data_IF_005613262184
#
_entry.id   IF_005613262184
#
_cell.length_a   1.000
_cell.length_b   1.000
_cell.length_c   1.000
_cell.angle_alpha   90.00
_cell.angle_beta   90.00
_cell.angle_gamma   90.00
#
_symmetry.space_group_name_H-M   'P 1'
#
loop_
_entity.id
_entity.type
_entity.pdbx_description
1 polymer ?
#
# COMPACT_ATOMS: atom_id res chain seq x y z
N UNK A 1 35.62 -49.97 10.11
CA UNK A 1 34.35 -48.69 9.03
C UNK A 1 33.28 -48.17 9.72
N UNK A 2 33.69 -46.75 9.60
CA UNK A 2 33.07 -45.46 10.29
C UNK A 2 31.54 -45.66 9.53
N UNK A 3 30.68 -46.37 9.68
CA UNK A 3 29.60 -45.87 9.08
C UNK A 3 28.70 -44.28 10.04
N UNK A 4 29.32 -43.30 8.95
CA UNK A 4 28.64 -41.59 9.27
C UNK A 4 27.37 -42.10 9.06
N UNK A 5 26.19 -41.89 9.80
CA UNK A 5 24.88 -41.96 9.56
C UNK A 5 24.64 -40.31 9.36
N UNK A 6 24.51 -39.67 7.97
CA UNK A 6 23.92 -38.58 7.80
C UNK A 6 22.59 -38.61 8.39
N UNK A 7 22.20 -38.24 9.36
CA UNK A 7 20.65 -37.83 10.18
C UNK A 7 20.37 -37.05 9.37
N UNK A 8 19.39 -36.75 8.48
CA UNK A 8 18.67 -35.88 7.75
C UNK A 8 17.29 -34.82 8.84
N UNK A 9 17.69 -34.45 9.63
CA UNK A 9 16.53 -34.03 10.19
C UNK A 9 15.83 -33.54 8.97
N UNK A 10 15.00 -33.56 8.66
CA UNK A 10 13.67 -33.30 7.75
C UNK A 10 13.17 -32.08 8.77
N UNK A 11 13.39 -30.93 9.02
CA UNK A 11 12.73 -29.92 9.82
C UNK A 11 11.38 -29.67 8.72
N UNK A 12 10.83 -30.58 8.80
CA UNK A 12 9.23 -29.94 7.73
C UNK A 12 8.96 -28.11 8.20
N UNK A 13 8.93 -27.50 7.24
CA UNK A 13 8.90 -26.02 7.71
C UNK A 13 7.23 -25.94 8.07
N UNK A 14 7.17 -25.50 9.06
CA UNK A 14 5.70 -24.89 9.64
C UNK A 14 5.41 -23.76 9.29
N UNK A 15 3.91 -23.63 8.91
CA UNK A 15 3.23 -22.47 8.47
C UNK A 15 2.90 -21.88 10.35
N UNK A 16 3.35 -20.49 9.90
CA UNK A 16 3.14 -19.18 11.03
C UNK A 16 2.43 -17.92 10.30
N UNK A 17 1.43 -17.67 11.20
CA UNK A 17 0.37 -16.73 10.94
C UNK A 17 0.64 -15.05 11.58
N UNK A 18 0.52 -14.08 11.42
CA UNK A 18 0.63 -13.00 11.92
C UNK A 18 -0.17 -11.86 11.52
N UNK A 19 -0.87 -11.70 12.17
CA UNK A 19 -1.91 -10.79 11.77
C UNK A 19 -2.04 -9.28 13.09
N UNK A 20 -2.58 -8.25 12.50
CA UNK A 20 -2.51 -6.40 13.18
C UNK A 20 -3.31 -5.79 12.65
N UNK A 21 -2.63 -4.56 12.70
CA UNK A 21 -3.09 -3.24 12.61
C UNK A 21 -1.71 -2.40 11.93
N UNK A 22 -2.09 -1.99 10.72
CA UNK A 22 -1.00 -1.00 9.98
C UNK A 22 -1.63 -0.06 8.78
N UNK A 23 -1.05 0.58 8.78
CA UNK A 23 -1.64 1.23 7.49
C UNK A 23 -3.03 2.20 7.35
N UNK A 24 -3.89 2.16 8.73
CA UNK A 24 -5.14 2.47 8.68
C UNK A 24 -6.17 0.56 8.80
N UNK A 25 -5.87 -0.25 8.10
CA UNK A 25 -6.00 -1.41 7.75
C UNK A 25 -5.40 -2.81 8.37
N UNK A 26 -6.08 -3.54 8.14
CA UNK A 26 -5.68 -4.83 8.79
C UNK A 26 -4.45 -5.52 7.84
N UNK A 27 -3.74 -6.57 8.53
CA UNK A 27 -2.81 -7.43 7.58
C UNK A 27 -3.24 -8.60 8.22
N UNK A 28 -2.68 -9.81 7.19
CA UNK A 28 -3.20 -11.03 7.79
C UNK A 28 -1.93 -11.90 6.92
N UNK A 29 -0.57 -12.58 7.55
CA UNK A 29 0.39 -12.90 6.89
C UNK A 29 0.75 -14.25 6.92
N UNK A 30 1.07 -15.19 6.24
CA UNK A 30 1.00 -16.78 6.21
C UNK A 30 2.13 -17.04 5.34
N UNK A 31 3.37 -17.67 6.30
CA UNK A 31 4.85 -18.07 5.59
C UNK A 31 4.94 -19.67 6.58
N UNK A 32 5.67 -20.01 5.31
CA UNK A 32 6.56 -21.75 5.87
C UNK A 32 8.04 -21.09 6.36
N UNK A 33 7.92 -21.40 7.74
CA UNK A 33 9.49 -20.94 8.12
C UNK A 33 10.39 -21.58 9.19
N UNK A 34 11.47 -21.78 9.49
CA UNK A 34 12.05 -22.36 10.70
C UNK A 34 11.51 -21.78 12.02
N UNK A 35 11.00 -20.64 12.45
CA UNK A 35 10.89 -19.78 13.35
C UNK A 35 9.29 -18.28 13.18
N UNK A 36 8.64 -17.69 13.81
CA UNK A 36 8.38 -16.94 13.65
C UNK A 36 9.29 -15.50 13.75
N UNK A 37 8.92 -14.71 12.72
CA UNK A 37 8.98 -14.23 11.82
C UNK A 37 8.60 -12.51 12.75
N UNK A 38 7.11 -12.43 13.18
CA UNK A 38 6.47 -11.28 13.60
C UNK A 38 6.84 -9.80 14.13
N UNK A 39 8.07 -9.97 14.88
CA UNK A 39 8.89 -8.95 15.33
C UNK A 39 9.48 -8.24 14.26
N UNK A 40 10.30 -8.83 13.57
CA UNK A 40 10.51 -8.50 12.33
C UNK A 40 9.84 -8.08 11.23
N UNK A 41 8.51 -8.86 10.92
CA UNK A 41 8.07 -8.26 10.12
C UNK A 41 7.09 -6.93 10.82
N UNK A 42 6.53 -6.57 11.44
CA UNK A 42 6.49 -5.54 12.49
C UNK A 42 7.11 -4.57 12.09
N UNK A 43 8.34 -4.49 12.47
CA UNK A 43 9.44 -3.71 11.88
C UNK A 43 9.37 -2.60 11.04
N UNK A 44 8.98 -3.67 9.67
CA UNK A 44 9.64 -3.65 8.32
C UNK A 44 8.07 -2.48 7.64
N UNK A 45 7.01 -2.93 8.70
CA UNK A 45 5.86 -2.61 8.34
C UNK A 45 6.10 -0.78 8.89
N UNK A 46 6.22 -0.82 10.03
CA UNK A 46 6.70 0.41 10.77
C UNK A 46 7.57 1.19 9.97
N UNK A 47 8.92 0.55 9.27
CA UNK A 47 9.36 1.68 8.11
C UNK A 47 8.87 1.92 6.86
N UNK A 48 7.66 1.46 6.83
CA UNK A 48 7.12 2.06 5.67
C UNK A 48 6.17 2.53 6.13
N UNK A 49 5.51 2.55 7.16
CA UNK A 49 4.36 3.76 7.56
C UNK A 49 5.39 4.99 8.00
N UNK A 50 6.61 5.11 8.67
CA UNK A 50 7.91 6.00 8.89
C UNK A 50 7.83 6.76 7.50
N UNK A 51 7.66 6.19 6.38
CA UNK A 51 8.17 6.63 5.16
C UNK A 51 6.82 7.23 4.42
N UNK A 52 5.86 6.59 4.17
CA UNK A 52 4.99 6.83 3.69
C UNK A 52 3.41 7.05 3.97
N UNK A 53 3.65 7.19 5.35
CA UNK A 53 2.15 7.53 5.83
C UNK A 53 1.71 9.30 5.94
N UNK A 54 0.44 9.68 5.23
CA UNK A 54 -0.05 11.00 6.02
C UNK A 54 -0.76 10.86 7.00
N UNK A 55 -0.83 9.82 7.89
CA UNK A 55 -0.95 10.33 8.69
C UNK A 55 -0.12 10.30 10.19
N UNK A 56 0.95 9.49 10.14
CA UNK A 56 2.22 10.08 10.59
C UNK A 56 3.11 11.09 10.68
N UNK A 57 2.33 12.36 11.65
CA UNK A 57 3.48 13.73 11.09
C UNK A 57 4.64 13.42 11.29
N UNK A 58 5.08 12.51 11.81
CA UNK A 58 7.30 12.15 11.33
C UNK A 58 7.28 11.60 10.82
N UNK A 59 6.45 10.96 9.61
CA UNK A 59 7.51 9.92 8.11
C UNK A 59 7.69 11.42 7.36
N UNK A 60 8.49 11.01 6.49
CA UNK A 60 9.36 11.18 5.36
C UNK A 60 8.40 12.23 4.11
N UNK A 61 7.05 11.31 4.12
CA UNK A 61 5.88 12.34 2.95
C UNK A 61 5.39 13.13 4.29
N UNK A 62 5.34 13.36 4.95
CA UNK A 62 4.59 14.25 5.99
C UNK A 62 5.25 15.33 6.42
N UNK A 63 6.50 15.30 6.58
CA UNK A 63 7.03 16.64 6.34
C UNK A 63 7.89 16.93 5.36
N UNK A 64 7.77 16.42 4.39
CA UNK A 64 8.34 16.49 2.89
C UNK A 64 7.03 17.38 2.26
N UNK A 65 5.58 17.08 2.81
CA UNK A 65 4.47 17.94 2.48
C UNK A 65 4.16 19.29 3.11
N UNK A 66 4.51 19.34 4.50
CA UNK A 66 4.99 20.75 5.03
C UNK A 66 6.15 21.74 5.21
N UNK A 67 6.73 21.51 4.29
CA UNK A 67 8.28 21.94 3.42
C UNK A 67 9.07 21.80 4.42
N UNK A 68 8.80 20.60 5.93
CA UNK A 68 9.89 20.32 6.26
C UNK A 68 11.26 19.91 6.17
N UNK A 69 12.31 19.78 6.97
CA UNK A 69 13.50 19.15 6.74
C UNK A 69 13.53 17.76 7.07
N UNK A 70 13.42 16.76 6.31
CA UNK A 70 13.01 15.39 5.76
C UNK A 70 14.48 14.39 5.92
N UNK A 71 14.87 12.89 5.70
CA UNK A 71 15.50 12.24 5.03
C UNK A 71 15.62 12.09 3.30
N UNK A 72 16.62 12.42 2.93
CA UNK A 72 16.12 12.47 1.54
C UNK A 72 16.96 11.53 0.79
N UNK A 73 17.85 10.80 2.05
CA UNK A 73 18.19 9.26 1.75
C UNK A 73 17.21 8.23 1.68
N UNK A 74 16.37 8.35 2.33
CA UNK A 74 15.43 7.42 2.83
C UNK A 74 14.88 6.39 1.78
N UNK A 75 15.18 5.08 1.13
CA UNK A 75 14.68 4.39 0.11
C UNK A 75 13.49 4.37 -0.16
N UNK A 76 13.02 4.08 1.43
CA UNK A 76 11.41 3.32 0.98
C UNK A 76 10.18 4.58 0.22
N UNK A 77 10.62 6.04 0.91
CA UNK A 77 10.14 7.00 0.36
C UNK A 77 10.42 7.67 -1.53
N UNK A 78 12.06 7.29 -1.25
CA UNK A 78 12.56 8.09 -3.43
C UNK A 78 11.76 6.41 -3.87
N UNK A 79 11.67 5.59 -3.32
CA UNK A 79 11.14 3.88 -4.19
C UNK A 79 10.15 4.48 -5.00
N UNK A 80 9.19 4.83 -3.79
CA UNK A 80 7.63 5.15 -3.98
C UNK A 80 7.60 5.97 -5.18
N UNK A 81 8.15 6.87 -4.82
CA UNK A 81 7.79 8.27 -5.21
C UNK A 81 8.38 8.20 -6.99
N UNK A 82 9.35 8.13 -6.86
CA UNK A 82 10.00 7.99 -8.09
C UNK A 82 9.09 6.98 -9.54
N UNK A 83 8.39 5.51 -8.54
CA UNK A 83 7.82 4.41 -9.59
C UNK A 83 6.44 4.99 -9.90
N UNK A 84 5.88 6.22 -8.77
CA UNK A 84 4.72 7.03 -9.05
C UNK A 84 5.08 8.17 -10.08
N UNK A 85 6.24 8.73 -10.29
CA UNK A 85 6.15 9.68 -11.30
C UNK A 85 6.81 9.17 -12.44
N UNK A 86 7.20 7.98 -12.51
CA UNK A 86 7.20 7.09 -13.85
C UNK A 86 6.04 6.51 -14.27
N UNK A 87 4.85 6.40 -13.41
CA UNK A 87 3.44 6.14 -13.81
C UNK A 87 2.89 6.97 -14.36
N UNK A 88 2.55 7.87 -13.28
CA UNK A 88 2.09 9.21 -13.93
C UNK A 88 2.90 9.72 -15.35
N UNK A 89 3.77 9.60 -15.94
CA UNK A 89 4.12 9.71 -17.38
C UNK A 89 3.85 8.49 -18.39
N UNK A 90 3.73 7.63 -17.77
CA UNK A 90 3.22 6.88 -18.98
C UNK A 90 1.61 6.57 -18.86
N UNK A 91 1.09 7.04 -18.13
CA UNK A 91 -0.10 7.12 -17.93
C UNK A 91 -0.83 8.50 -18.49
N UNK A 92 0.25 9.65 -18.81
CA UNK A 92 -0.30 11.05 -19.13
C UNK A 92 -0.83 12.07 -17.82
N UNK A 93 -0.60 11.12 -16.58
CA UNK A 93 -1.13 12.23 -16.07
C UNK A 93 -2.36 11.36 -15.31
N UNK A 94 -3.43 10.68 -15.82
CA UNK A 94 -4.23 9.49 -15.11
C UNK A 94 -4.00 9.29 -13.56
N UNK A 95 -2.59 8.97 -13.35
CA UNK A 95 -2.13 8.65 -12.03
C UNK A 95 -1.53 9.66 -11.69
N UNK A 96 -1.87 10.51 -11.05
CA UNK A 96 -0.76 11.49 -10.42
C UNK A 96 -1.00 11.61 -8.73
N UNK A 97 -0.11 11.61 -8.07
CA UNK A 97 0.13 11.44 -6.33
C UNK A 97 0.20 12.79 -6.33
N UNK A 98 0.48 13.65 -6.95
CA UNK A 98 0.13 15.28 -6.06
C UNK A 98 -1.30 15.78 -6.31
N UNK A 99 -2.21 14.68 -6.17
CA UNK A 99 -3.70 15.18 -6.44
C UNK A 99 -4.71 15.06 -4.73
N UNK A 100 -3.14 14.91 -3.78
CA UNK A 100 -4.21 15.25 -2.16
C UNK A 100 -4.56 16.59 -1.96
N UNK A 101 -4.36 17.27 -2.19
CA UNK A 101 -5.31 19.17 -2.44
C UNK A 101 -6.65 18.58 -2.69
N UNK A 102 -6.67 17.87 -3.71
CA UNK A 102 -8.01 17.54 -4.49
C UNK A 102 -8.61 16.69 -3.42
N UNK A 103 -7.88 15.51 -3.08
CA UNK A 103 -8.43 14.66 -2.24
C UNK A 103 -8.98 14.58 -0.82
N UNK A 104 -8.26 15.95 0.01
CA UNK A 104 -9.19 16.63 0.63
C UNK A 104 -9.97 17.31 0.86
N UNK A 105 -10.04 18.31 -0.65
CA UNK A 105 -11.42 18.73 -0.68
C UNK A 105 -12.62 18.17 -0.96
N UNK A 106 -12.60 17.12 -1.65
CA UNK A 106 -13.59 16.11 -2.04
C UNK A 106 -13.77 15.30 -0.39
N UNK A 107 -13.23 15.40 0.82
CA UNK A 107 -13.89 15.30 1.75
C UNK A 107 -13.07 13.19 2.21
N UNK A 108 -11.82 13.05 1.51
CA UNK A 108 -11.21 11.75 1.45
C UNK A 108 -9.75 11.58 1.93
N UNK A 109 -9.63 13.10 2.22
CA UNK A 109 -8.61 13.04 3.32
C UNK A 109 -8.49 13.38 4.37
N UNK A 110 -8.08 14.36 5.36
CA UNK A 110 -7.98 14.92 6.61
C UNK A 110 -9.20 15.71 7.04
N UNK A 111 -10.04 15.95 5.92
CA UNK A 111 -11.20 17.17 6.04
C UNK A 111 -12.77 16.37 6.13
N UNK A 112 -13.30 16.76 6.78
CA UNK A 112 -14.55 16.57 7.33
C UNK A 112 -15.50 16.91 5.87
N UNK A 113 -16.97 16.19 5.42
CA UNK A 113 -17.03 16.47 4.05
C UNK A 113 -17.69 17.68 4.25
N UNK A 114 -17.49 18.76 4.22
CA UNK A 114 -18.36 20.00 3.11
C UNK A 114 -18.91 20.04 2.05
N UNK A 115 -19.66 21.29 1.66
CA UNK A 115 -20.10 21.18 0.71
C UNK A 115 -19.07 21.81 -0.57
N UNK A 116 -18.78 20.95 -1.74
CA UNK A 116 -17.98 21.17 -2.42
C UNK A 116 -18.33 22.80 -3.22
N UNK A 117 -16.80 23.24 -3.56
CA UNK A 117 -17.01 24.70 -4.19
C UNK A 117 -15.88 24.35 -5.01
N UNK A 118 -16.75 24.41 -6.56
CA UNK A 118 -16.23 24.45 -7.78
C UNK A 118 -15.21 25.68 -7.94
N UNK A 119 -15.05 27.07 -7.29
CA UNK A 119 -13.98 27.98 -7.46
C UNK A 119 -13.02 27.37 -6.68
N UNK A 120 -13.12 26.54 -5.38
CA UNK A 120 -11.89 26.43 -5.03
C UNK A 120 -11.29 24.97 -5.64
N UNK A 121 -11.70 24.29 -5.75
CA UNK A 121 -11.39 22.63 -6.81
C UNK A 121 -10.55 23.24 -8.15
N UNK A 122 -10.99 24.69 -9.05
CA UNK A 122 -9.55 25.29 -10.00
C UNK A 122 -8.86 25.46 -9.01
N UNK A 123 -9.12 26.53 -8.00
CA UNK A 123 -8.01 27.10 -6.81
C UNK A 123 -6.88 25.89 -7.28
N UNK A 124 -7.06 24.41 -6.21
CA UNK A 124 -6.25 23.46 -6.33
C UNK A 124 -5.96 23.07 -7.43
N UNK A 125 -6.51 23.13 -8.41
CA UNK A 125 -5.95 22.37 -9.48
C UNK A 125 -4.37 23.23 -10.32
N UNK A 126 -3.74 24.77 -9.77
CA UNK A 126 -2.86 25.17 -9.79
C UNK A 126 -2.07 24.29 -8.90
N UNK A 127 -2.39 23.67 -8.10
CA UNK A 127 -1.13 22.82 -7.26
C UNK A 127 -0.91 21.41 -7.50
N UNK A 128 -2.28 20.65 -8.53
CA UNK A 128 -2.21 19.57 -9.12
C UNK A 128 -0.97 19.45 -10.34
N UNK A 129 -0.13 18.16 -10.38
CA UNK A 129 0.66 18.11 -11.75
C UNK A 129 1.66 17.40 -11.34
N UNK A 130 2.24 16.30 -11.64
CA UNK A 130 2.84 15.91 -11.47
C UNK A 130 4.71 16.27 -11.86
N UNK A 131 4.59 17.30 -12.94
CA UNK A 131 5.45 18.09 -13.81
C UNK A 131 5.78 19.05 -12.33
N UNK A 132 5.60 18.95 -11.75
CA UNK A 132 5.43 20.08 -10.11
C UNK A 132 6.89 19.94 -9.55
N UNK A 133 6.79 18.46 -9.63
CA UNK A 133 8.14 17.23 -8.78
C UNK A 133 9.20 17.22 -9.48
N UNK A 134 10.43 17.57 -8.81
CA UNK A 134 11.77 16.74 -9.84
C UNK A 134 12.58 16.53 -9.06
N UNK A 135 13.65 15.76 -9.06
CA UNK A 135 14.64 15.22 -8.81
C UNK A 135 15.88 15.49 -8.47
N UNK A 136 16.74 16.97 -7.52
CA UNK A 136 18.44 16.77 -7.96
C UNK A 136 18.86 16.20 -6.97
N UNK A 137 19.75 14.97 -7.49
CA UNK A 137 20.58 13.89 -6.72
C UNK A 137 19.17 12.46 -6.38
N UNK A 138 19.35 12.71 -4.79
CA UNK A 138 18.23 11.90 -4.04
C UNK A 138 17.53 12.81 -3.57
N UNK A 139 17.52 14.30 -3.65
CA UNK A 139 16.29 15.53 -2.80
C UNK A 139 15.15 15.90 -4.07
N UNK A 140 13.97 15.03 -3.38
CA UNK A 140 12.81 15.61 -4.08
C UNK A 140 12.34 17.37 -3.69
N UNK A 141 12.30 17.96 -4.87
CA UNK A 141 11.58 19.28 -4.82
C UNK A 141 10.44 19.63 -5.77
N UNK A 142 9.97 20.68 -5.11
CA UNK A 142 8.51 20.77 -5.54
C UNK A 142 9.07 22.50 -6.49
N UNK A 143 8.07 22.90 -7.54
CA UNK A 143 8.26 23.53 -8.08
C UNK A 143 7.44 24.87 -7.57
N UNK A 144 6.37 24.71 -6.27
CA UNK A 144 5.55 25.23 -5.56
C UNK A 144 5.61 24.91 -4.15
N UNK A 145 5.64 25.22 -3.45
CA UNK A 145 5.65 24.89 -2.18
C UNK A 145 4.34 24.32 -1.56
N UNK A 146 3.46 24.72 -2.41
CA UNK A 146 1.97 24.46 -1.83
C UNK A 146 1.33 22.96 -2.53
N UNK A 147 2.55 22.47 -3.81
CA UNK A 147 2.39 21.16 -3.82
C UNK A 147 2.16 20.15 -2.46
N UNK A 148 1.65 19.28 -2.63
CA UNK A 148 1.24 17.86 -1.89
C UNK A 148 1.40 16.73 -2.37
N UNK A 149 1.75 15.37 -1.62
CA UNK A 149 1.77 14.40 -2.25
C UNK A 149 0.71 13.58 -1.17
N UNK A 150 0.45 12.32 -2.01
CA UNK A 150 -0.66 11.08 -1.45
C UNK A 150 -0.53 10.04 -1.93
N UNK A 151 0.31 9.35 -0.95
CA UNK A 151 1.33 8.05 -1.84
C UNK A 151 -0.05 6.83 -1.14
N UNK A 152 -1.50 6.95 -1.14
CA UNK A 152 -2.36 5.56 -0.59
C UNK A 152 -2.53 4.97 -2.09
N UNK A 153 -2.88 5.06 -2.97
CA UNK A 153 -2.90 4.64 -3.77
C UNK A 153 -1.71 3.35 -4.13
N UNK A 154 -0.70 3.23 -3.30
CA UNK A 154 0.49 2.95 -3.87
C UNK A 154 1.38 2.33 -2.39
N UNK A 155 1.15 3.23 -1.55
CA UNK A 155 1.75 2.90 -0.06
C UNK A 155 1.37 1.25 0.45
N UNK A 156 0.24 0.77 0.05
CA UNK A 156 -0.27 -0.56 0.95
C UNK A 156 0.62 -1.77 -0.13
N UNK A 157 0.63 -1.49 -1.02
CA UNK A 157 1.14 -2.95 -2.36
C UNK A 157 2.71 -2.34 -2.08
N UNK A 158 3.20 -1.35 -1.66
CA UNK A 158 4.53 -1.49 -1.63
C UNK A 158 5.21 -1.42 -0.19
N UNK A 159 4.07 -1.98 0.68
CA UNK A 159 4.23 -2.37 2.41
C UNK A 159 4.30 -3.98 2.16
N UNK A 160 3.62 -4.42 1.52
CA UNK A 160 3.36 -5.98 0.88
C UNK A 160 4.72 -6.49 0.35
N UNK A 161 4.84 -5.56 -0.54
CA UNK A 161 6.51 -6.17 -1.00
C UNK A 161 7.27 -6.15 -0.50
N UNK A 162 7.35 -5.08 0.47
CA UNK A 162 9.01 -5.16 1.93
C UNK A 162 8.73 -6.30 2.23
N UNK A 163 7.11 -6.61 2.66
CA UNK A 163 7.29 -8.00 3.54
C UNK A 163 7.75 -9.04 2.68
N UNK A 164 7.35 -9.23 1.50
CA UNK A 164 7.47 -10.33 1.00
C UNK A 164 9.16 -10.38 0.81
N UNK A 165 9.53 -9.20 0.45
CA UNK A 165 11.31 -9.03 0.23
C UNK A 165 11.99 -9.78 1.40
N UNK A 166 11.25 -9.76 2.73
CA UNK A 166 11.70 -9.74 3.89
C UNK A 166 11.80 -11.04 4.27
N UNK A 167 10.54 -11.61 3.91
CA UNK A 167 10.47 -13.48 3.97
C UNK A 167 11.29 -14.21 3.40
N UNK A 168 11.35 -13.82 2.17
CA UNK A 168 12.55 -14.32 1.05
C UNK A 168 14.00 -14.14 1.47
N UNK A 169 14.06 -12.99 1.74
CA UNK A 169 15.30 -12.87 2.46
C UNK A 169 15.67 -13.71 3.42
N UNK A 170 14.56 -13.96 4.53
CA UNK A 170 14.95 -15.10 5.60
C UNK A 170 14.53 -16.29 4.94
N UNK A 171 14.87 -16.20 4.08
CA UNK A 171 14.62 -18.20 3.31
C UNK A 171 13.35 -18.87 3.26
N UNK A 172 12.23 -17.91 3.45
CA UNK A 172 10.75 -18.30 3.06
C UNK A 172 10.47 -19.13 1.76
N UNK A 173 9.95 -19.76 1.16
CA UNK A 173 9.72 -20.01 -0.47
C UNK A 173 7.77 -20.16 -0.93
N UNK A 174 7.26 -19.86 0.45
CA UNK A 174 6.23 -19.92 0.74
C UNK A 174 5.64 -19.68 1.85
N UNK A 175 4.60 -18.03 0.91
CA UNK A 175 3.91 -17.13 1.89
C UNK A 175 2.76 -16.69 1.02
N UNK A 176 2.11 -16.01 1.98
CA UNK A 176 0.51 -15.08 1.37
C UNK A 176 0.73 -14.10 2.60
N UNK A 177 1.13 -12.61 1.88
CA UNK A 177 0.81 -10.97 2.42
C UNK A 177 -0.01 -10.68 1.95
N UNK A 178 -1.26 -10.39 3.20
CA UNK A 178 -1.95 -9.30 2.41
C UNK A 178 -2.38 -8.27 3.24
N UNK A 179 -2.67 -6.70 2.85
CA UNK A 179 -2.62 -5.84 3.93
C UNK A 179 -3.24 -5.09 3.03
N UNK A 180 -4.66 -5.05 3.51
CA UNK A 180 -5.57 -4.15 3.26
C UNK A 180 -6.62 -4.18 1.80
N UNK A 181 -6.32 -5.87 1.29
CA UNK A 181 -6.82 -6.08 0.45
C UNK A 181 -5.65 -6.41 -0.62
N UNK A 182 -4.67 -5.62 -0.82
CA UNK A 182 -3.43 -6.07 -1.94
C UNK A 182 -2.96 -7.36 -0.91
N UNK A 183 -1.81 -7.88 -1.81
CA UNK A 183 -1.74 -9.43 -1.90
C UNK A 183 -0.58 -9.86 -2.69
N UNK A 184 0.68 -10.31 -2.01
CA UNK A 184 1.31 -11.00 -2.69
C UNK A 184 1.47 -12.15 -2.51
N UNK A 185 1.93 -13.21 -3.00
CA UNK A 185 1.47 -14.62 -2.91
C UNK A 185 2.40 -15.47 -3.62
N UNK A 186 3.68 -16.35 -2.95
CA UNK A 186 4.42 -17.57 -3.19
C UNK A 186 4.43 -18.74 -3.03
N UNK A 187 4.95 -19.61 -4.06
CA UNK A 187 4.56 -21.01 -3.77
C UNK A 187 3.20 -21.60 -3.32
N UNK A 188 3.19 -22.39 -2.26
CA UNK A 188 2.07 -22.97 -2.17
C UNK A 188 1.75 -22.60 -0.46
N UNK A 189 0.16 -23.05 -0.25
CA UNK A 189 -0.15 -23.26 0.73
C UNK A 189 0.49 -24.10 1.93
N UNK A 190 -0.33 -24.04 2.81
CA UNK A 190 -0.22 -25.47 4.33
C UNK A 190 -0.73 -26.67 3.48
N UNK A 191 -1.75 -26.73 2.89
CA UNK A 191 -2.02 -28.01 2.16
C UNK A 191 -1.07 -28.38 0.70
N UNK A 192 -0.37 -28.02 0.28
CA UNK A 192 0.83 -28.26 -0.61
C UNK A 192 -0.07 -27.59 -1.90
N UNK A 193 -0.77 -27.08 -2.03
CA UNK A 193 -1.83 -26.28 -3.02
C UNK A 193 -1.73 -24.77 -3.25
N UNK A 194 -1.66 -24.15 -4.60
CA UNK A 194 -1.86 -22.87 -4.85
C UNK A 194 -2.70 -21.89 -3.72
N UNK A 195 -2.55 -21.02 -3.53
CA UNK A 195 -3.45 -19.85 -2.34
C UNK A 195 -4.74 -19.81 -3.05
N UNK A 196 -5.39 -19.60 -2.54
CA UNK A 196 -7.06 -19.34 -2.74
C UNK A 196 -7.08 -18.16 -2.16
N UNK A 197 -7.33 -17.07 -3.28
CA UNK A 197 -7.88 -15.54 -2.77
C UNK A 197 -9.20 -15.24 -3.55
N UNK A 198 -9.77 -15.04 -2.54
CA UNK A 198 -11.22 -14.62 -2.44
C UNK A 198 -11.29 -12.94 -2.87
N UNK A 199 -12.23 -12.95 -4.11
CA UNK A 199 -12.64 -11.46 -4.51
C UNK A 199 -13.81 -10.89 -3.89
N UNK A 200 -14.03 -9.95 -3.06
CA UNK A 200 -14.93 -9.47 -2.77
C UNK A 200 -15.95 -9.23 -4.12
N UNK A 201 -17.56 -9.36 -3.96
CA UNK A 201 -18.80 -8.70 -4.89
C UNK A 201 -18.64 -7.22 -4.29
N UNK A 202 -18.46 -5.98 -5.45
CA UNK A 202 -18.57 -5.00 -5.27
C UNK A 202 -19.99 -4.13 -5.07
N UNK A 203 -20.23 -5.11 -4.06
CA UNK A 203 -22.14 -4.30 -2.95
C UNK A 203 -21.67 -3.14 -2.19
N UNK A 204 -22.28 -1.74 -2.76
CA UNK A 204 -22.35 -0.78 -2.06
C UNK A 204 -22.76 -0.29 -0.68
N UNK A 205 -21.38 -0.87 -0.12
CA UNK A 205 -21.40 -0.34 1.75
C UNK A 205 -20.07 0.53 2.02
N UNK A 206 -20.61 1.50 2.27
CA UNK A 206 -20.22 2.75 2.90
C UNK A 206 -19.74 2.19 4.20
N UNK A 207 -20.93 1.30 5.16
CA UNK A 207 -19.72 0.43 6.71
C UNK A 207 -19.17 -0.27 6.74
N UNK A 208 -18.75 -0.72 5.45
CA UNK A 208 -17.31 -1.59 5.19
C UNK A 208 -17.58 -2.77 6.16
N UNK A 209 -19.12 -3.84 5.97
CA UNK A 209 -19.82 -4.85 6.86
C UNK A 209 -19.84 -6.08 5.98
N UNK A 210 -20.68 -5.71 4.92
CA UNK A 210 -20.84 -6.75 4.19
C UNK A 210 -19.58 -7.22 3.37
N UNK A 211 -19.33 -8.72 3.51
CA UNK A 211 -17.65 -9.09 2.51
C UNK A 211 -18.88 -10.47 1.91
N UNK A 212 -19.29 -10.73 1.25
CA UNK A 212 -19.70 -11.38 0.08
C UNK A 212 -18.37 -11.91 -0.88
N UNK A 213 -17.90 -13.16 -1.04
CA UNK A 213 -16.85 -13.53 -1.84
C UNK A 213 -17.50 -13.95 -3.60
N UNK A 214 -17.34 -13.26 -4.36
CA UNK A 214 -18.01 -13.70 -5.68
C UNK A 214 -17.07 -14.43 -6.42
N UNK A 215 -15.67 -14.40 -6.44
CA UNK A 215 -14.87 -15.64 -6.99
C UNK A 215 -13.68 -16.10 -5.82
N UNK A 216 -13.17 -16.90 -6.15
CA UNK A 216 -11.78 -17.42 -5.76
C UNK A 216 -10.98 -18.12 -6.79
N UNK A 217 -9.66 -16.79 -6.47
CA UNK A 217 -8.36 -17.07 -7.64
C UNK A 217 -7.69 -17.90 -6.92
N UNK A 218 -6.97 -19.29 -7.57
CA UNK A 218 -5.99 -20.27 -7.24
C UNK A 218 -4.89 -19.79 -7.94
N UNK A 219 -4.07 -19.00 -7.35
CA UNK A 219 -2.63 -18.65 -7.75
C UNK A 219 -1.72 -19.02 -7.19
N UNK A 220 -0.42 -18.22 -7.70
CA UNK A 220 0.78 -18.58 -6.53
C UNK A 220 1.78 -17.81 -7.33
N UNK A 221 3.26 -16.97 -6.68
CA UNK A 221 3.74 -16.18 -7.76
C UNK A 221 3.30 -14.94 -8.16
N UNK A 222 2.58 -14.39 -7.54
CA UNK A 222 1.73 -13.21 -8.37
C UNK A 222 1.69 -12.29 -7.23
N UNK A 223 1.41 -10.84 -7.49
CA UNK A 223 0.55 -9.91 -7.31
C UNK A 223 -0.57 -10.01 -7.22
N UNK A 224 -1.67 -9.31 -6.48
CA UNK A 224 -3.10 -9.10 -6.58
C UNK A 224 -3.66 -7.48 -5.98
N UNK A 225 -3.80 -6.02 -6.68
CA UNK A 225 -4.46 -5.37 -5.90
C UNK A 225 -5.76 -5.27 -6.73
N UNK A 226 -6.70 -4.50 -6.05
CA UNK A 226 -7.96 -4.14 -6.08
C UNK A 226 -8.65 -2.87 -5.74
N UNK A 227 -9.10 -2.04 -6.83
CA UNK A 227 -9.37 -0.92 -6.67
C UNK A 227 -11.39 -0.83 -7.02
N UNK A 228 -12.18 -0.50 -6.20
CA UNK A 228 -13.33 0.15 -6.29
C UNK A 228 -13.93 1.00 -4.95
N UNK A 229 -15.04 1.81 -6.43
CA UNK A 229 -15.60 2.60 -5.59
C UNK A 229 -16.67 2.17 -4.84
N UNK A 230 -16.97 0.84 -4.59
CA UNK A 230 -18.33 0.40 -3.34
C UNK A 230 -17.82 0.51 -2.18
N UNK A 231 -17.02 1.22 -1.30
CA UNK A 231 -16.89 1.10 0.16
C UNK A 231 -16.63 2.50 0.65
N UNK A 232 -15.81 3.06 -0.30
CA UNK A 232 -15.31 4.63 -0.42
C UNK A 232 -16.13 5.45 -0.72
N UNK A 233 -17.41 6.10 -0.55
CA UNK A 233 -18.28 6.85 -1.17
C UNK A 233 -19.07 7.45 -0.37
N UNK A 234 -19.78 8.60 -0.76
CA UNK A 234 -20.68 9.50 -0.02
C UNK A 234 -21.64 9.75 -1.13
N UNK A 235 -22.93 10.11 -1.26
CA UNK A 235 -23.73 10.86 -1.83
C UNK A 235 -23.90 12.16 -1.78
N UNK A 236 -24.36 12.98 -2.72
CA UNK A 236 -24.48 14.73 -2.87
C UNK A 236 -25.47 15.01 -3.81
N UNK A 237 -26.82 15.25 -3.44
CA UNK A 237 -27.76 15.73 -4.33
C UNK A 237 -28.03 14.29 -5.13
N UNK A 238 -27.96 13.08 -4.10
CA UNK A 238 -28.37 12.08 -4.86
C UNK A 238 -27.25 11.48 -5.92
N UNK A 239 -26.43 12.12 -6.15
CA UNK A 239 -24.97 11.65 -6.85
C UNK A 239 -24.44 10.73 -6.21
N UNK A 240 -23.60 9.92 -6.05
CA UNK A 240 -22.78 8.65 -5.79
C UNK A 240 -21.09 9.74 -6.25
N UNK A 241 -20.50 10.03 -4.88
CA UNK A 241 -19.24 10.43 -4.68
C UNK A 241 -18.42 9.48 -4.55
N UNK A 242 -17.30 8.93 -5.25
CA UNK A 242 -16.08 8.21 -4.58
C UNK A 242 -14.72 8.76 -4.66
N UNK A 243 -13.90 8.10 -3.70
CA UNK A 243 -12.86 8.25 -3.70
C UNK A 243 -11.64 8.42 -5.47
N UNK A 244 -12.60 7.62 -5.88
CA UNK A 244 -11.20 7.59 -7.47
C UNK A 244 -12.02 8.82 -7.90
N UNK A 245 -11.04 9.83 -8.28
CA UNK A 245 -11.25 11.56 -8.34
C UNK A 245 -10.87 11.37 -10.00
N UNK A 246 -11.23 11.51 -11.11
CA UNK A 246 -11.28 11.87 -12.34
C UNK A 246 -11.21 13.10 -12.66
#
# INVERSE_FOLDING_TARGET
ALIVGTVFILSGSKYYTNEGQIFGTTYHITYAGTNDLDKEIRAELQRVDDALSMFNKQSVLSKFNRNEKYDVSNARFNDVVRLSLQLSRETDGAFDITVAPLVNEWGFGFKHRERINASKIDSLRAFVGYDKLFYEGNRLNKRDSRVTIDCGAVAKGYGVDCVARLLSSKGCTNYMVEIGGEVVVKGKNAKGKKWAIGINKPVDDSTKTVSEVQNILHVSDCGIATSGNYRNFYYVDGRKVSHTID
#
